data_IF_757538601271
#
_entry.id   IF_757538601271
#
_cell.length_a   1.000
_cell.length_b   1.000
_cell.length_c   1.000
_cell.angle_alpha   90.00
_cell.angle_beta   90.00
_cell.angle_gamma   90.00
#
_symmetry.space_group_name_H-M   'P 1'
#
loop_
_entity.id
_entity.type
_entity.pdbx_description
1 polymer ?
#
# COMPACT_ATOMS: atom_id res chain seq x y z
N UNK A 1 16.37 -4.32 -20.04
CA UNK A 1 16.31 -4.20 -21.55
C UNK A 1 16.64 -2.90 -22.14
N UNK A 2 17.78 -2.75 -22.92
CA UNK A 2 18.48 -1.59 -23.46
C UNK A 2 19.41 -1.72 -24.56
N UNK A 3 18.72 -3.08 -25.56
CA UNK A 3 19.86 -3.72 -26.82
C UNK A 3 18.77 -4.38 -27.19
N UNK A 4 17.55 -3.44 -27.68
CA UNK A 4 17.02 -4.25 -29.17
C UNK A 4 16.68 -2.96 -29.96
N UNK A 5 16.83 -3.31 -30.77
CA UNK A 5 16.93 -1.88 -32.15
C UNK A 5 15.09 -2.22 -32.34
N UNK A 6 15.05 -0.81 -32.89
CA UNK A 6 13.22 -0.06 -32.99
C UNK A 6 12.77 -0.59 -34.51
N UNK A 7 13.46 -1.64 -34.72
CA UNK A 7 12.64 -1.92 -36.18
C UNK A 7 11.59 -2.67 -36.12
N UNK A 8 10.66 -3.23 -36.74
CA UNK A 8 9.56 -3.92 -37.16
C UNK A 8 9.57 -5.21 -36.65
N UNK A 9 10.97 -5.84 -36.43
CA UNK A 9 11.25 -7.08 -36.14
C UNK A 9 11.53 -7.22 -34.57
N UNK A 10 11.67 -5.88 -33.78
CA UNK A 10 12.36 -5.91 -32.30
C UNK A 10 10.89 -6.44 -31.24
N UNK A 11 11.14 -6.30 -30.24
CA UNK A 11 10.48 -7.50 -29.50
C UNK A 11 8.98 -7.17 -28.94
N UNK A 12 8.47 -7.04 -29.62
CA UNK A 12 7.02 -6.72 -29.10
C UNK A 12 6.52 -7.13 -28.00
N UNK A 13 6.86 -7.93 -27.64
CA UNK A 13 6.75 -8.11 -26.08
C UNK A 13 7.28 -7.75 -25.00
N UNK A 14 7.00 -6.49 -24.52
CA UNK A 14 7.10 -5.72 -23.35
C UNK A 14 5.65 -5.62 -22.67
N UNK A 15 4.78 -7.15 -22.71
CA UNK A 15 3.54 -6.95 -21.81
C UNK A 15 4.29 -7.90 -20.75
N UNK A 16 3.94 -7.22 -19.50
CA UNK A 16 4.65 -7.93 -18.18
C UNK A 16 3.84 -9.20 -18.30
N UNK A 17 4.83 -10.27 -17.67
CA UNK A 17 4.27 -11.80 -17.46
C UNK A 17 2.47 -12.25 -16.76
N UNK A 18 2.15 -10.99 -15.94
CA UNK A 18 0.84 -11.08 -14.95
C UNK A 18 -0.20 -10.56 -16.42
N UNK A 19 -0.50 -10.30 -17.00
CA UNK A 19 -1.07 -9.59 -18.24
C UNK A 19 -2.25 -10.93 -19.03
N UNK A 20 -2.03 -11.86 -18.84
CA UNK A 20 -2.57 -12.95 -19.99
C UNK A 20 -4.05 -13.10 -19.98
N UNK A 21 -4.41 -13.55 -18.46
CA UNK A 21 -5.81 -13.34 -18.09
C UNK A 21 -6.73 -11.61 -18.68
N UNK A 22 -6.06 -11.08 -18.12
CA UNK A 22 -6.00 -9.15 -18.11
C UNK A 22 -6.95 -9.28 -19.79
N UNK A 23 -5.56 -9.87 -20.88
CA UNK A 23 -5.47 -9.36 -21.71
C UNK A 23 -6.78 -10.18 -22.80
N UNK A 24 -7.22 -10.92 -22.05
CA UNK A 24 -8.53 -12.31 -22.82
C UNK A 24 -9.61 -11.54 -22.30
N UNK A 25 -9.91 -10.94 -21.22
CA UNK A 25 -10.88 -9.77 -20.83
C UNK A 25 -11.29 -8.92 -21.38
N UNK A 26 -10.41 -8.24 -22.19
CA UNK A 26 -10.72 -7.20 -22.80
C UNK A 26 -10.79 -7.19 -24.02
N UNK A 27 -11.66 -7.04 -24.54
CA UNK A 27 -11.85 -7.21 -26.34
C UNK A 27 -11.36 -6.25 -26.53
N UNK A 28 -10.56 -5.77 -27.72
CA UNK A 28 -10.19 -4.47 -27.89
C UNK A 28 -9.31 -3.23 -27.15
N UNK A 29 -8.94 -3.73 -25.54
CA UNK A 29 -8.32 -2.96 -24.59
C UNK A 29 -9.86 -2.27 -23.77
N UNK A 30 -11.01 -2.13 -23.76
CA UNK A 30 -11.86 -1.85 -23.45
C UNK A 30 -13.27 -2.64 -23.46
N UNK A 31 -14.15 -2.84 -21.92
CA UNK A 31 -15.32 -3.31 -21.80
C UNK A 31 -16.11 -2.28 -21.56
N UNK A 32 -17.16 -2.00 -22.03
CA UNK A 32 -18.27 -1.45 -21.63
C UNK A 32 -19.32 -1.90 -20.29
N UNK A 33 -19.53 -1.04 -18.90
CA UNK A 33 -20.31 -1.79 -18.34
C UNK A 33 -21.82 -1.71 -18.03
N UNK A 34 -21.92 -0.64 -18.40
CA UNK A 34 -23.51 0.06 -18.58
C UNK A 34 -23.41 1.90 -18.45
N UNK A 35 -24.35 2.39 -17.65
CA UNK A 35 -23.98 3.54 -17.71
C UNK A 35 -24.33 4.47 -16.46
N UNK A 36 -23.85 5.17 -15.86
CA UNK A 36 -23.87 5.72 -14.69
C UNK A 36 -25.32 6.30 -14.43
N UNK A 37 -25.94 6.29 -13.43
CA UNK A 37 -27.07 6.95 -12.93
C UNK A 37 -27.07 8.25 -12.93
N UNK A 38 -26.33 8.58 -12.07
CA UNK A 38 -26.40 10.55 -12.32
C UNK A 38 -26.13 11.09 -13.76
N UNK A 39 -24.99 10.82 -13.68
CA UNK A 39 -24.22 11.41 -14.92
C UNK A 39 -25.00 11.11 -16.68
N UNK A 40 -25.71 9.87 -16.34
CA UNK A 40 -26.26 9.25 -17.87
C UNK A 40 -25.14 9.07 -18.95
N UNK A 41 -23.67 9.18 -18.18
CA UNK A 41 -22.65 8.58 -19.20
C UNK A 41 -22.42 7.31 -19.62
N UNK A 42 -21.62 6.50 -19.98
CA UNK A 42 -21.17 5.38 -20.31
C UNK A 42 -19.82 4.98 -19.60
N UNK A 43 -19.94 4.48 -19.00
CA UNK A 43 -18.92 3.59 -17.44
C UNK A 43 -18.40 2.38 -18.58
N UNK A 44 -16.77 2.83 -18.44
CA UNK A 44 -15.87 1.76 -19.08
C UNK A 44 -14.97 1.09 -18.29
N UNK A 45 -14.09 -0.06 -18.37
CA UNK A 45 -13.14 -0.72 -17.76
C UNK A 45 -11.82 -0.63 -19.11
N UNK A 46 -10.48 0.00 -18.61
CA UNK A 46 -9.66 0.67 -19.94
C UNK A 46 -8.71 -0.75 -18.90
N UNK A 47 -7.59 -1.06 -19.37
CA UNK A 47 -6.39 -1.12 -19.49
C UNK A 47 -4.74 -0.10 -19.43
N UNK A 48 -4.56 0.46 -18.08
CA UNK A 48 -3.24 1.75 -17.98
C UNK A 48 -1.88 0.85 -17.27
N UNK A 49 -1.19 1.67 -17.49
CA UNK A 49 -0.05 1.34 -16.77
C UNK A 49 0.17 0.82 -15.66
N UNK A 50 -1.08 1.05 -14.30
CA UNK A 50 -1.44 0.50 -13.06
C UNK A 50 -2.08 -0.49 -12.90
N UNK A 51 -2.36 -0.88 -14.10
CA UNK A 51 -3.39 -1.64 -13.89
C UNK A 51 -4.73 -1.48 -14.35
N UNK A 52 -6.27 -2.30 -14.18
CA UNK A 52 -7.15 -1.72 -14.70
C UNK A 52 -7.80 -0.76 -14.57
N UNK A 53 -8.52 0.04 -15.05
CA UNK A 53 -9.20 1.63 -13.99
C UNK A 53 -10.51 1.90 -15.03
N UNK A 54 -11.38 2.39 -14.07
CA UNK A 54 -13.02 2.78 -14.49
C UNK A 54 -12.57 4.20 -15.09
N UNK A 55 -13.54 4.80 -16.16
CA UNK A 55 -13.29 5.54 -16.75
C UNK A 55 -15.13 6.21 -17.25
N UNK A 56 -15.41 7.42 -16.72
CA UNK A 56 -16.86 8.12 -17.13
C UNK A 56 -16.32 9.06 -17.72
N UNK A 57 -17.28 9.96 -18.25
CA UNK A 57 -17.63 11.21 -18.49
C UNK A 57 -18.42 12.01 -17.21
N UNK A 58 -17.94 13.04 -16.87
CA UNK A 58 -18.61 13.59 -15.47
C UNK A 58 -19.60 14.46 -16.08
N UNK A 59 -20.71 14.96 -15.99
CA UNK A 59 -21.68 16.18 -16.21
C UNK A 59 -21.09 17.40 -17.06
N UNK A 60 -20.08 17.69 -16.13
CA UNK A 60 -18.93 18.86 -16.57
C UNK A 60 -18.12 18.78 -17.86
N UNK A 61 -18.22 17.40 -18.43
CA UNK A 61 -17.44 17.07 -19.63
C UNK A 61 -16.37 16.38 -19.16
N UNK A 62 -15.50 16.52 -17.91
CA UNK A 62 -14.54 16.18 -17.55
C UNK A 62 -14.31 14.92 -17.34
N UNK A 63 -13.23 13.86 -17.68
CA UNK A 63 -13.07 12.30 -17.60
C UNK A 63 -12.80 12.76 -15.98
N UNK A 64 -13.63 11.52 -15.15
CA UNK A 64 -13.39 11.13 -14.15
C UNK A 64 -12.94 9.27 -13.90
N UNK A 65 -11.68 9.41 -13.46
CA UNK A 65 -10.99 8.10 -13.09
C UNK A 65 -11.03 7.25 -12.25
N UNK A 66 -11.42 6.01 -11.73
CA UNK A 66 -11.21 5.24 -10.88
C UNK A 66 -10.68 3.93 -11.13
N UNK A 67 -9.53 3.76 -10.07
CA UNK A 67 -8.57 2.28 -10.37
C UNK A 67 -9.77 1.06 -9.80
N UNK A 68 -9.59 0.47 -10.17
CA UNK A 68 -9.87 -1.00 -10.00
C UNK A 68 -9.21 -2.07 -8.86
N UNK A 69 -9.31 -2.16 -8.07
CA UNK A 69 -8.11 -2.72 -6.85
C UNK A 69 -8.09 -4.28 -7.46
N UNK A 70 -6.75 -4.38 -7.38
CA UNK A 70 -6.53 -6.29 -8.15
C UNK A 70 -6.88 -6.91 -7.63
N UNK A 71 -7.20 -7.28 -5.93
CA UNK A 71 -8.45 -8.25 -5.55
C UNK A 71 -10.04 -8.41 -5.92
N UNK A 72 -10.19 -7.28 -7.04
CA UNK A 72 -11.48 -7.57 -7.12
C UNK A 72 -11.59 -7.85 -8.14
N UNK A 73 -12.33 -9.36 -8.99
CA UNK A 73 -12.73 -9.95 -9.96
C UNK A 73 -13.63 -8.77 -11.14
N UNK A 74 -12.85 -8.71 -12.42
CA UNK A 74 -13.70 -8.15 -13.46
C UNK A 74 -14.98 -8.24 -13.60
N UNK A 75 -15.26 -9.16 -13.65
CA UNK A 75 -16.88 -10.68 -13.86
C UNK A 75 -17.35 -9.62 -12.72
N UNK A 76 -17.21 -9.61 -11.69
CA UNK A 76 -18.19 -9.72 -10.39
C UNK A 76 -18.46 -7.82 -10.21
N UNK A 77 -17.96 -7.15 -11.36
CA UNK A 77 -18.00 -5.86 -11.63
C UNK A 77 -19.21 -5.05 -12.01
N UNK A 78 -20.31 -4.83 -11.42
CA UNK A 78 -21.68 -4.57 -11.48
C UNK A 78 -21.91 -2.64 -11.87
N UNK A 79 -22.59 -2.33 -12.32
CA UNK A 79 -22.57 -0.74 -12.62
C UNK A 79 -22.80 -0.36 -10.94
N UNK A 80 -23.58 -0.82 -10.08
CA UNK A 80 -23.68 -0.69 -9.13
C UNK A 80 -22.28 -0.33 -8.13
N UNK A 81 -21.22 -0.86 -8.02
CA UNK A 81 -20.16 -0.92 -7.42
C UNK A 81 -19.11 -0.13 -8.66
N UNK A 82 -19.61 -0.03 -10.02
CA UNK A 82 -18.19 0.46 -11.06
C UNK A 82 -19.12 2.41 -10.09
N UNK A 83 -19.74 2.52 -9.99
CA UNK A 83 -20.71 3.85 -9.49
C UNK A 83 -19.91 4.44 -8.47
N UNK A 84 -19.47 3.31 -7.13
CA UNK A 84 -18.95 3.83 -6.19
C UNK A 84 -17.61 3.75 -5.88
N UNK A 85 -16.58 2.68 -7.09
CA UNK A 85 -15.44 2.99 -7.44
C UNK A 85 -15.10 4.28 -7.60
N UNK A 86 -15.88 5.27 -8.49
CA UNK A 86 -15.88 6.15 -9.32
C UNK A 86 -16.34 6.74 -7.97
N UNK A 87 -16.78 7.28 -7.03
CA UNK A 87 -16.70 7.92 -5.79
C UNK A 87 -15.55 8.49 -5.29
N UNK A 88 -14.33 7.76 -5.42
CA UNK A 88 -12.88 7.84 -4.61
C UNK A 88 -12.79 9.08 -5.52
N UNK A 89 -11.61 9.81 -4.43
CA UNK A 89 -11.38 9.43 -2.96
C UNK A 89 -12.97 10.17 -2.08
N UNK A 90 -12.87 9.17 -1.28
CA UNK A 90 -14.15 9.35 0.01
C UNK A 90 -13.65 9.56 0.95
N UNK A 91 -14.10 10.74 1.99
CA UNK A 91 -13.83 11.28 2.82
C UNK A 91 -14.46 10.34 4.17
N UNK A 92 -13.66 9.78 4.97
CA UNK A 92 -14.59 8.66 5.70
C UNK A 92 -14.93 9.48 7.20
N UNK A 93 -14.04 10.56 7.77
CA UNK A 93 -14.49 11.12 8.64
C UNK A 93 -13.38 11.88 9.37
N UNK A 94 -13.51 12.62 10.28
CA UNK A 94 -12.15 13.46 11.03
C UNK A 94 -11.84 12.76 11.98
N UNK A 95 -10.49 12.92 12.28
CA UNK A 95 -9.85 12.26 13.47
C UNK A 95 -10.14 12.98 14.77
N UNK A 96 -10.78 12.45 16.07
CA UNK A 96 -10.88 13.04 17.42
C UNK A 96 -9.89 13.65 17.76
N UNK A 97 -8.98 13.07 18.01
CA UNK A 97 -7.56 13.95 18.44
C UNK A 97 -7.21 15.10 17.50
N UNK A 98 -7.04 14.65 16.41
CA UNK A 98 -6.12 15.91 15.27
C UNK A 98 -7.24 17.14 14.74
N UNK A 99 -8.62 16.32 14.49
CA UNK A 99 -9.45 16.91 13.56
C UNK A 99 -9.11 17.17 12.20
N UNK A 100 -8.33 16.63 11.47
CA UNK A 100 -7.63 16.15 10.41
C UNK A 100 -9.10 15.16 9.91
N UNK A 101 -8.96 15.68 8.28
CA UNK A 101 -9.90 14.49 7.65
C UNK A 101 -8.94 13.35 7.24
N UNK A 102 -9.62 11.85 7.40
CA UNK A 102 -9.82 10.72 6.82
C UNK A 102 -9.81 10.63 5.69
N UNK A 103 -9.50 9.90 4.61
CA UNK A 103 -9.65 9.73 3.26
C UNK A 103 -9.16 8.53 2.77
N UNK A 104 -10.08 7.42 2.10
CA UNK A 104 -10.35 6.51 1.72
C UNK A 104 -9.91 6.40 -0.10
N UNK A 105 -9.03 6.01 -0.61
CA UNK A 105 -8.83 5.74 -1.73
C UNK A 105 -7.99 5.09 -2.42
N UNK A 106 -7.84 4.85 -3.88
CA UNK A 106 -6.79 3.68 -4.18
C UNK A 106 -5.85 4.34 -5.16
N UNK A 107 -4.55 3.83 -4.55
CA UNK A 107 -3.50 4.21 -5.34
C UNK A 107 -2.60 3.43 -6.23
N UNK A 108 -1.06 3.06 -6.45
CA UNK A 108 -0.66 2.15 -7.29
C UNK A 108 -0.40 1.01 -6.32
N UNK A 109 -0.13 1.05 -5.47
CA UNK A 109 0.07 -0.14 -4.14
C UNK A 109 -1.32 -0.49 -4.01
N UNK A 110 -2.22 -0.21 -4.51
CA UNK A 110 -3.34 -0.08 -3.71
C UNK A 110 -4.55 0.39 -2.80
N UNK A 111 -5.66 -0.13 -2.45
CA UNK A 111 -6.22 0.48 -1.63
C UNK A 111 -5.83 1.46 -0.19
N UNK A 112 -6.09 2.27 -0.20
CA UNK A 112 -5.28 2.78 1.26
C UNK A 112 -6.19 4.22 1.67
N UNK A 113 -5.96 4.50 3.39
CA UNK A 113 -6.49 5.47 3.97
C UNK A 113 -5.15 6.37 4.02
N UNK A 114 -5.71 7.69 4.05
CA UNK A 114 -5.02 8.88 3.97
C UNK A 114 -5.62 9.89 4.82
N UNK A 115 -4.49 9.86 5.98
CA UNK A 115 -4.43 10.84 7.38
C UNK A 115 -4.30 12.25 7.24
N UNK A 116 -4.70 13.41 6.72
CA UNK A 116 -4.56 14.39 6.42
C UNK A 116 -3.59 15.19 7.60
N UNK A 117 -2.26 14.69 8.07
CA UNK A 117 -1.95 15.78 9.21
C UNK A 117 -0.71 16.54 8.27
N UNK A 118 -0.76 17.16 9.14
CA UNK A 118 0.59 18.35 8.38
C UNK A 118 1.24 18.64 9.27
N UNK A 119 2.84 18.40 9.03
CA UNK A 119 3.47 18.77 7.52
C UNK A 119 3.24 16.93 6.85
N UNK A 120 3.44 16.10 7.53
CA UNK A 120 3.84 14.83 6.77
C UNK A 120 2.10 13.96 6.71
N UNK A 121 1.57 13.55 5.98
CA UNK A 121 0.86 12.85 5.78
C UNK A 121 0.55 11.75 6.39
N UNK A 122 -0.19 10.84 7.18
CA UNK A 122 0.26 9.31 7.42
C UNK A 122 -0.90 8.83 5.98
N UNK A 123 -0.33 7.65 5.99
CA UNK A 123 -1.01 6.36 4.45
C UNK A 123 -1.05 4.65 5.32
N UNK A 124 -1.78 4.65 4.86
CA UNK A 124 -1.96 2.87 5.73
C UNK A 124 -2.53 2.25 4.42
N UNK A 125 -1.80 1.41 3.98
CA UNK A 125 -2.53 0.38 2.83
C UNK A 125 -3.82 -0.52 3.64
N UNK A 126 -4.96 -0.80 2.69
CA UNK A 126 -5.96 -1.74 3.23
C UNK A 126 -5.63 -2.81 2.60
N UNK A 127 -5.60 -3.96 3.78
CA UNK A 127 -4.78 -5.39 2.97
C UNK A 127 -6.17 -6.31 2.93
N UNK A 128 -6.77 -6.29 4.15
CA UNK A 128 -8.18 -7.29 4.19
C UNK A 128 -9.34 -6.52 4.10
N UNK A 129 -9.81 -5.33 4.63
CA UNK A 129 -10.69 -4.66 4.36
C UNK A 129 -11.10 -3.65 3.00
N UNK A 130 -11.74 -3.59 2.96
CA UNK A 130 -12.95 -2.94 1.89
C UNK A 130 -13.00 -1.17 2.22
N UNK A 131 -11.98 -0.81 0.97
CA UNK A 131 -11.68 0.70 0.81
C UNK A 131 -13.45 1.40 0.44
N UNK A 132 -14.02 0.58 0.79
CA UNK A 132 -15.45 1.14 -0.16
C UNK A 132 -16.57 1.59 0.83
N UNK A 133 -16.17 0.75 2.14
CA UNK A 133 -17.14 0.19 3.06
C UNK A 133 -16.66 0.67 4.98
N UNK A 134 -15.50 0.51 4.49
CA UNK A 134 -14.71 1.44 5.85
C UNK A 134 -14.78 2.25 6.38
N UNK A 135 -14.92 1.81 8.03
CA UNK A 135 -15.82 3.11 8.86
C UNK A 135 -14.74 3.42 9.31
N UNK A 136 -15.36 4.65 9.88
CA UNK A 136 -14.16 5.71 11.15
C UNK A 136 -13.72 5.00 12.11
N UNK A 137 -13.90 4.22 12.49
CA UNK A 137 -13.54 3.25 14.07
C UNK A 137 -12.17 2.40 13.62
N UNK A 138 -12.90 1.67 12.43
CA UNK A 138 -11.54 0.95 11.67
C UNK A 138 -10.23 1.47 10.99
N UNK A 139 -10.88 2.82 10.92
CA UNK A 139 -9.54 3.64 10.07
C UNK A 139 -8.94 4.05 10.97
N UNK A 140 -9.23 4.57 12.22
CA UNK A 140 -8.34 5.60 13.40
C UNK A 140 -7.56 3.93 14.21
N UNK A 141 -8.23 3.18 14.14
CA UNK A 141 -7.28 2.12 14.29
C UNK A 141 -5.79 1.25 14.11
N UNK A 142 -6.31 1.60 12.13
CA UNK A 142 -5.22 1.32 11.61
C UNK A 142 -4.12 2.14 11.46
N UNK A 143 -4.54 3.79 11.92
CA UNK A 143 -4.25 4.91 11.89
C UNK A 143 -3.30 4.97 12.91
N UNK A 144 -3.87 4.71 14.24
CA UNK A 144 -3.03 4.46 15.68
C UNK A 144 -1.67 3.42 15.76
N UNK A 145 -2.47 2.16 15.26
CA UNK A 145 -0.97 0.99 14.70
C UNK A 145 0.07 1.46 14.51
N UNK A 146 -0.17 2.70 12.80
CA UNK A 146 0.83 2.98 11.78
C UNK A 146 1.24 3.79 12.82
N UNK A 147 1.08 4.86 13.36
CA UNK A 147 1.69 5.73 14.12
C UNK A 147 2.49 4.97 15.31
N UNK A 148 2.10 4.30 15.69
CA UNK A 148 2.94 3.57 17.22
C UNK A 148 4.28 2.77 16.15
N UNK A 149 4.04 2.10 15.09
CA UNK A 149 4.75 1.95 14.59
C UNK A 149 6.01 2.51 14.28
N UNK A 150 5.52 3.68 13.32
CA UNK A 150 6.42 4.55 13.19
C UNK A 150 7.33 5.62 13.96
N UNK A 151 6.43 5.63 15.21
CA UNK A 151 7.16 6.10 16.53
C UNK A 151 8.19 5.00 16.83
N UNK A 152 8.06 4.12 16.81
CA UNK A 152 9.16 2.64 17.30
C UNK A 152 8.12 2.30 19.03
N UNK A 153 8.01 1.31 19.11
CA UNK A 153 8.03 0.35 19.85
C UNK A 153 8.95 -0.31 21.25
N UNK A 154 8.67 0.08 22.04
CA UNK A 154 10.20 0.17 22.69
C UNK A 154 9.74 -1.62 23.21
N UNK A 155 10.88 -2.24 22.74
CA UNK A 155 10.87 -3.89 23.29
C UNK A 155 11.36 -3.88 24.49
N UNK A 156 12.64 -3.15 25.01
CA UNK A 156 13.06 -3.06 25.80
C UNK A 156 14.90 -2.78 25.93
N UNK A 157 15.66 -3.25 26.74
CA UNK A 157 17.30 -2.36 26.82
C UNK A 157 17.61 -3.81 26.86
N UNK A 158 19.06 -3.53 25.72
CA UNK A 158 19.93 -4.81 25.89
C UNK A 158 20.77 -4.68 27.18
N UNK A 159 21.19 -5.57 27.80
CA UNK A 159 21.32 -5.85 28.97
C UNK A 159 23.07 -6.06 29.31
N UNK A 160 23.86 -6.11 28.10
CA UNK A 160 25.19 -5.24 27.93
C UNK A 160 25.75 -4.20 27.73
N UNK A 161 24.80 -3.05 27.33
CA UNK A 161 24.81 -1.67 26.62
C UNK A 161 23.80 -0.75 27.27
N UNK A 162 22.90 -1.09 27.89
CA UNK A 162 21.64 -0.15 28.35
C UNK A 162 21.20 0.27 26.96
N UNK A 163 21.27 -0.03 26.30
CA UNK A 163 20.95 0.83 24.95
C UNK A 163 19.57 0.02 24.41
N UNK A 164 18.46 1.15 24.18
CA UNK A 164 17.25 0.81 23.87
C UNK A 164 16.65 -0.01 22.57
N UNK A 165 15.98 -0.53 22.43
CA UNK A 165 15.39 -1.11 21.59
C UNK A 165 14.25 -0.80 20.99
N UNK A 166 14.09 -0.52 19.75
CA UNK A 166 12.79 -0.12 19.29
C UNK A 166 12.26 -0.86 17.73
N UNK A 167 11.35 -1.42 17.67
CA UNK A 167 10.82 -2.22 16.82
C UNK A 167 10.21 -0.93 16.11
N UNK A 168 10.35 -1.14 14.70
CA UNK A 168 9.62 -0.34 13.86
C UNK A 168 9.55 -0.96 12.33
N UNK A 169 8.60 -0.10 11.37
CA UNK A 169 8.27 -0.48 10.21
C UNK A 169 8.43 0.30 8.81
N UNK A 170 9.48 -0.29 7.55
CA UNK A 170 10.02 0.44 7.37
C UNK A 170 9.66 -0.29 5.83
N UNK A 171 10.37 0.31 4.84
CA UNK A 171 10.05 -0.10 3.16
C UNK A 171 10.02 -1.66 3.35
N UNK A 172 11.11 -1.96 3.55
CA UNK A 172 11.76 -3.36 3.35
C UNK A 172 11.09 -4.60 4.59
N UNK A 173 10.28 -3.81 5.25
CA UNK A 173 9.87 -5.10 6.22
C UNK A 173 9.73 -3.87 7.88
N UNK A 174 9.84 -5.12 8.60
CA UNK A 174 9.86 -4.41 10.45
C UNK A 174 11.67 -4.82 10.61
N UNK A 175 11.87 -3.87 11.01
CA UNK A 175 13.63 -3.71 11.96
C UNK A 175 13.60 -3.34 13.07
N UNK A 176 14.58 -3.58 14.16
CA UNK A 176 15.20 -3.11 15.41
C UNK A 176 15.79 -1.86 15.25
N UNK A 177 15.27 -0.97 15.67
CA UNK A 177 16.82 0.56 16.08
C UNK A 177 17.10 0.73 17.67
N UNK A 178 18.34 0.37 17.11
CA UNK A 178 18.97 0.48 18.53
C UNK A 178 19.49 1.69 18.85
N UNK A 179 19.08 2.61 19.91
CA UNK A 179 19.50 3.90 20.48
C UNK A 179 20.48 3.64 20.91
N UNK A 180 22.08 4.24 20.67
CA UNK A 180 22.95 4.25 21.39
C UNK A 180 23.13 5.99 21.78
N UNK A 181 24.01 5.94 22.78
CA UNK A 181 24.25 7.19 23.43
C UNK A 181 25.18 7.92 22.50
N UNK A 182 25.55 7.96 21.17
CA UNK A 182 26.81 8.00 20.64
C UNK A 182 26.39 8.73 18.98
N UNK A 183 25.01 9.47 18.90
CA UNK A 183 24.64 9.77 17.85
C UNK A 183 24.55 8.75 16.39
N UNK A 184 24.34 7.06 16.70
CA UNK A 184 24.29 6.16 15.87
C UNK A 184 23.53 5.57 16.39
N UNK A 185 22.65 5.33 15.36
CA UNK A 185 21.81 4.19 15.49
C UNK A 185 21.81 2.85 14.56
N UNK A 186 21.75 1.92 15.42
CA UNK A 186 22.16 0.63 14.44
C UNK A 186 20.64 -0.26 14.13
N UNK A 187 20.87 -0.19 13.11
CA UNK A 187 19.16 -0.85 12.36
C UNK A 187 19.69 -2.23 12.17
N UNK A 188 18.73 -3.14 12.52
CA UNK A 188 18.84 -4.35 12.60
C UNK A 188 17.33 -5.14 11.60
N UNK A 189 17.27 -5.82 10.42
CA UNK A 189 16.26 -6.33 9.35
C UNK A 189 15.93 -7.09 10.57
N UNK A 190 14.37 -7.70 10.32
CA UNK A 190 13.81 -8.54 11.03
C UNK A 190 13.34 -9.74 9.61
N UNK A 191 13.82 -10.87 9.72
CA UNK A 191 12.63 -11.75 8.93
C UNK A 191 11.31 -11.37 8.77
N UNK A 192 10.76 -11.94 7.29
CA UNK A 192 9.69 -11.53 7.08
C UNK A 192 8.72 -12.85 7.45
N UNK A 193 9.61 -13.85 7.81
CA UNK A 193 8.61 -14.91 8.15
C UNK A 193 8.28 -14.99 9.81
N UNK A 194 9.18 -14.17 10.79
CA UNK A 194 8.92 -13.75 12.01
C UNK A 194 7.71 -13.04 12.81
N UNK A 195 6.30 -13.61 13.17
CA UNK A 195 5.33 -12.96 14.01
C UNK A 195 5.64 -11.64 14.63
N UNK A 196 5.43 -10.61 14.68
CA UNK A 196 5.89 -9.44 15.20
C UNK A 196 5.23 -9.14 16.52
N UNK A 197 3.62 -9.87 16.93
CA UNK A 197 3.37 -9.56 17.92
C UNK A 197 3.68 -10.39 19.00
N UNK A 198 4.49 -11.30 18.97
CA UNK A 198 5.22 -12.02 20.06
C UNK A 198 6.65 -11.94 20.22
N UNK A 199 7.36 -10.85 19.69
CA UNK A 199 8.80 -10.72 19.82
C UNK A 199 8.89 -9.93 21.14
N UNK A 200 9.18 -10.55 21.37
CA UNK A 200 10.10 -10.92 23.09
C UNK A 200 11.79 -10.09 23.34
N UNK A 201 11.95 -9.33 24.13
CA UNK A 201 13.46 -8.76 24.39
C UNK A 201 14.62 -10.40 24.34
N UNK A 202 14.45 -11.62 24.71
CA UNK A 202 15.42 -12.59 24.17
C UNK A 202 15.29 -13.07 22.58
N UNK A 203 14.01 -12.99 21.84
CA UNK A 203 14.11 -13.05 20.82
C UNK A 203 14.77 -11.78 20.15
N UNK A 204 14.89 -11.03 20.24
CA UNK A 204 14.72 -9.78 19.48
C UNK A 204 16.85 -9.40 20.01
N UNK A 205 17.22 -10.14 20.80
CA UNK A 205 18.85 -10.02 20.79
C UNK A 205 19.37 -11.45 20.37
N UNK A 206 18.50 -12.58 20.13
CA UNK A 206 18.92 -13.49 18.90
C UNK A 206 19.28 -13.21 18.06
N UNK A 207 17.98 -12.27 17.16
CA UNK A 207 17.99 -11.72 16.08
C UNK A 207 19.01 -10.67 15.58
N UNK A 208 19.46 -10.13 16.57
CA UNK A 208 20.86 -8.64 16.53
C UNK A 208 21.75 -9.59 16.75
N UNK A 209 21.99 -10.34 17.54
CA UNK A 209 23.43 -11.39 17.45
C UNK A 209 23.50 -11.57 16.19
N UNK A 210 22.50 -12.90 15.45
CA UNK A 210 22.99 -13.45 14.41
C UNK A 210 23.25 -12.71 13.08
N UNK A 211 22.40 -11.60 12.87
CA UNK A 211 22.90 -10.29 12.00
C UNK A 211 24.30 -9.74 12.06
N UNK A 212 24.88 -9.61 13.44
CA UNK A 212 26.03 -9.18 13.79
C UNK A 212 27.45 -10.10 13.54
N UNK A 213 26.71 -11.30 13.47
CA UNK A 213 28.19 -12.27 12.93
C UNK A 213 28.06 -12.45 11.77
N UNK A 214 26.82 -12.18 10.77
CA UNK A 214 26.82 -12.09 9.43
C UNK A 214 27.45 -11.13 8.76
N UNK A 215 27.60 -10.26 9.30
CA UNK A 215 28.32 -8.79 8.89
C UNK A 215 29.67 -9.04 8.75
N UNK A 216 30.02 -9.88 9.92
CA UNK A 216 31.32 -9.92 10.08
C UNK A 216 32.11 -11.22 9.39
N UNK A 217 31.30 -12.00 8.82
CA UNK A 217 32.16 -13.12 7.54
C UNK A 217 31.97 -12.66 6.45
N UNK A 218 31.19 -11.68 5.97
CA UNK A 218 31.33 -10.92 4.60
C UNK A 218 32.17 -9.71 4.46
N UNK A 219 33.02 -9.81 5.58
CA UNK A 219 33.95 -8.33 5.65
C UNK A 219 35.42 -9.50 5.15
N UNK A 220 35.28 -10.47 4.87
CA UNK A 220 36.71 -11.26 4.47
C UNK A 220 36.61 -11.78 3.10
#
# INVERSE_FOLDING_TARGET
CSNYKKDEEGCKFSNSLDDQELNNLLTDGEKDIGIHPDSKKKVKIKKGRYGLYLETENIDGKLKRSAIPKNLDVNELNIEKATDLLKLPRTIGKHPETGNSIIAAIGPFGPYIKHEVKPNPVYVNLKEDDVLYIGLNRALELIIQKEKLNKGIEIGDIPKTNNKILLKKGKFGYYFEILTNKDKTERVSIPRKTSIDDITLNSALEIINAKKKTKKKKKI
#
